data_IF_865036349269
#
_entry.id   IF_865036349269
#
_cell.length_a   1.000
_cell.length_b   1.000
_cell.length_c   1.000
_cell.angle_alpha   90.00
_cell.angle_beta   90.00
_cell.angle_gamma   90.00
#
_symmetry.space_group_name_H-M   'P 1'
#
loop_
_entity.id
_entity.type
_entity.pdbx_description
1 polymer ?
#
# COMPACT_ATOMS: atom_id res chain seq x y z
N UNK A 1 21.90 13.23 -14.53
CA UNK A 1 21.77 12.37 -13.91
C UNK A 1 20.92 12.75 -12.73
N UNK A 2 19.46 12.46 -12.85
CA UNK A 2 18.32 12.32 -11.51
C UNK A 2 18.56 11.27 -11.16
N UNK A 3 18.90 11.22 -9.66
CA UNK A 3 18.94 10.24 -8.78
C UNK A 3 17.47 9.92 -8.12
N UNK A 4 17.05 8.33 -8.64
CA UNK A 4 15.93 8.01 -8.01
C UNK A 4 16.43 7.61 -6.41
N UNK A 5 15.56 8.27 -5.75
CA UNK A 5 15.25 8.39 -4.74
C UNK A 5 14.51 6.68 -4.12
N UNK A 6 15.63 6.26 -3.04
CA UNK A 6 15.49 4.91 -2.72
C UNK A 6 15.16 5.09 -1.46
N UNK A 7 14.45 5.38 -1.25
CA UNK A 7 13.89 5.81 0.44
C UNK A 7 13.15 3.88 0.79
N UNK A 8 14.33 3.81 1.87
CA UNK A 8 13.91 2.35 2.28
C UNK A 8 13.17 2.47 3.56
N UNK A 9 12.36 1.08 3.41
CA UNK A 9 11.48 1.02 4.25
C UNK A 9 12.19 0.86 5.83
N UNK A 10 12.07 1.58 6.59
CA UNK A 10 12.49 1.53 7.96
C UNK A 10 11.22 1.22 8.68
N UNK A 11 10.43 -0.07 9.27
CA UNK A 11 10.05 -0.46 10.01
C UNK A 11 8.81 0.17 10.98
N UNK A 12 10.14 1.26 11.44
CA UNK A 12 9.27 2.26 12.49
C UNK A 12 8.70 3.47 11.92
N UNK A 13 8.27 3.86 10.42
CA UNK A 13 7.76 4.57 9.62
C UNK A 13 6.72 4.57 8.51
N UNK A 14 6.18 2.88 9.06
CA UNK A 14 5.28 1.89 8.54
C UNK A 14 5.37 1.87 6.52
N UNK A 15 4.51 0.73 6.16
CA UNK A 15 4.35 0.40 4.75
C UNK A 15 3.97 1.18 3.79
N UNK A 16 4.46 1.42 2.66
CA UNK A 16 3.98 2.62 1.98
C UNK A 16 3.62 2.48 0.34
N UNK A 17 2.52 2.40 0.06
CA UNK A 17 2.32 2.10 -1.71
C UNK A 17 3.02 3.26 -2.43
N UNK A 18 3.84 3.64 -3.31
CA UNK A 18 4.36 4.53 -4.14
C UNK A 18 3.87 4.53 -5.41
N UNK A 19 3.00 3.19 -5.76
CA UNK A 19 2.15 3.19 -7.31
C UNK A 19 0.88 4.06 -7.30
N UNK A 20 0.91 5.26 -8.21
CA UNK A 20 -0.25 5.90 -8.55
C UNK A 20 -0.72 5.27 -9.24
N UNK A 21 -1.90 5.65 -9.16
CA UNK A 21 -3.58 5.01 -10.21
C UNK A 21 -4.28 6.03 -10.03
N UNK A 22 -5.08 5.57 -11.28
CA UNK A 22 -6.61 6.10 -11.35
C UNK A 22 -7.63 5.53 -9.78
N UNK A 23 -8.43 6.60 -9.79
CA UNK A 23 -8.95 6.44 -8.49
C UNK A 23 -10.05 5.03 -8.81
N UNK A 24 -10.20 4.06 -7.36
CA UNK A 24 -10.75 3.16 -7.54
C UNK A 24 -12.45 3.60 -8.02
N UNK A 25 -13.37 2.55 -8.28
CA UNK A 25 -15.00 2.45 -7.78
C UNK A 25 -14.97 3.51 -6.35
N UNK A 26 -15.79 4.33 -6.20
CA UNK A 26 -16.20 4.99 -4.99
C UNK A 26 -16.72 4.24 -4.15
N UNK A 27 -18.05 3.29 -4.84
CA UNK A 27 -18.95 2.54 -3.75
C UNK A 27 -18.17 1.84 -3.56
N UNK A 28 -17.28 1.14 -4.20
CA UNK A 28 -16.45 0.21 -3.60
C UNK A 28 -15.62 0.18 -2.90
N UNK A 29 -15.01 1.50 -2.70
CA UNK A 29 -13.73 1.83 -1.63
C UNK A 29 -14.91 2.23 -0.50
N UNK A 30 -16.15 3.04 -0.26
CA UNK A 30 -16.54 3.20 0.60
C UNK A 30 -17.02 1.78 1.67
N UNK A 31 -17.59 1.04 0.46
CA UNK A 31 -17.68 -0.69 1.32
C UNK A 31 -16.54 -1.34 2.27
N UNK A 32 -15.53 -1.06 1.53
CA UNK A 32 -14.20 -1.39 1.78
C UNK A 32 -13.74 -0.93 3.11
N UNK A 33 -14.21 0.72 2.73
CA UNK A 33 -13.79 1.34 4.07
C UNK A 33 -14.62 1.15 5.36
N UNK A 34 -15.61 1.34 5.01
CA UNK A 34 -16.91 0.78 6.28
C UNK A 34 -16.90 -0.38 7.10
N UNK A 35 -16.60 -1.66 5.98
CA UNK A 35 -16.09 -2.95 6.35
C UNK A 35 -14.99 -3.05 7.22
N UNK A 36 -13.66 -2.35 7.18
CA UNK A 36 -12.86 -1.97 7.95
C UNK A 36 -12.86 -0.88 9.38
N UNK A 37 -13.59 0.06 8.99
CA UNK A 37 -13.86 1.09 10.12
C UNK A 37 -15.06 0.11 11.17
N UNK A 38 -15.74 -0.79 11.02
CA UNK A 38 -16.80 -1.67 11.96
C UNK A 38 -15.92 -2.82 12.59
N UNK A 39 -14.90 -3.21 11.65
CA UNK A 39 -14.07 -4.00 12.58
C UNK A 39 -12.89 -3.72 13.42
N UNK A 40 -13.42 -2.13 13.78
CA UNK A 40 -12.21 -1.46 14.39
C UNK A 40 -11.04 -0.65 14.19
N UNK A 41 -11.51 -0.40 12.50
CA UNK A 41 -10.12 0.04 12.09
C UNK A 41 -9.95 1.43 11.71
N UNK A 42 -9.41 2.70 11.31
CA UNK A 42 -8.81 4.19 10.52
C UNK A 42 -8.35 3.41 9.41
N UNK A 43 -9.47 4.87 8.26
CA UNK A 43 -8.64 5.27 7.53
C UNK A 43 -8.65 6.57 7.72
N UNK A 44 -7.36 7.29 7.70
CA UNK A 44 -7.18 8.62 7.71
C UNK A 44 -7.06 9.43 6.72
N UNK A 45 -7.59 10.22 6.02
CA UNK A 45 -7.51 10.97 5.10
C UNK A 45 -7.91 12.41 5.38
N UNK A 46 -7.06 12.87 6.70
CA UNK A 46 -7.11 14.22 7.15
C UNK A 46 -6.02 14.74 6.24
N UNK A 47 -5.95 16.46 6.35
CA UNK A 47 -5.02 17.06 5.81
C UNK A 47 -3.59 16.81 6.58
N UNK A 48 -3.85 16.08 7.52
CA UNK A 48 -2.32 15.96 7.77
C UNK A 48 -2.03 14.36 7.62
N UNK A 49 -2.67 13.33 7.24
CA UNK A 49 -1.84 12.44 6.69
C UNK A 49 -1.63 12.36 4.89
N UNK A 50 -2.44 13.40 4.10
CA UNK A 50 -2.52 14.11 3.39
C UNK A 50 -0.97 14.61 3.12
N UNK A 51 -0.67 15.39 3.94
CA UNK A 51 0.53 16.18 4.62
C UNK A 51 1.71 15.02 4.49
N UNK A 52 1.58 14.17 5.22
CA UNK A 52 2.05 13.31 5.41
C UNK A 52 3.05 11.97 4.50
N UNK A 53 1.90 11.82 3.37
CA UNK A 53 1.61 10.85 2.29
C UNK A 53 2.70 12.03 1.22
N UNK A 54 2.35 13.02 1.03
CA UNK A 54 3.46 13.95 0.21
C UNK A 54 4.50 14.01 0.65
N UNK A 55 4.80 14.15 2.23
CA UNK A 55 5.84 13.84 2.07
C UNK A 55 7.14 12.82 1.82
N UNK A 56 6.59 11.59 2.42
CA UNK A 56 6.79 9.96 2.00
C UNK A 56 6.71 9.76 0.34
N UNK A 57 5.91 10.51 -0.95
CA UNK A 57 5.77 10.15 -1.90
C UNK A 57 4.82 9.14 -2.37
N UNK A 58 4.08 8.99 -0.85
CA UNK A 58 3.15 7.99 -0.99
C UNK A 58 1.92 8.21 -1.21
N UNK A 59 0.90 6.71 -2.10
CA UNK A 59 -0.55 7.36 -2.12
C UNK A 59 -0.94 6.57 -0.90
N UNK A 60 -0.65 5.45 -0.71
CA UNK A 60 -1.22 5.16 0.48
C UNK A 60 0.36 4.44 1.87
N UNK A 61 -0.02 4.82 2.77
CA UNK A 61 0.89 4.26 4.06
C UNK A 61 -0.30 3.05 5.24
N UNK A 62 0.31 2.10 5.65
CA UNK A 62 -0.06 1.67 7.16
C UNK A 62 0.88 1.63 8.19
N UNK A 63 0.37 1.86 9.22
CA UNK A 63 1.22 2.59 10.42
C UNK A 63 1.24 1.30 11.20
N UNK A 64 -0.29 0.47 11.13
CA UNK A 64 -0.29 -0.99 12.05
C UNK A 64 -1.50 -1.68 12.17
N UNK A 65 -1.76 -2.73 12.35
CA UNK A 65 -3.02 -3.58 12.64
C UNK A 65 -4.33 -2.45 12.33
N UNK A 66 -4.84 -1.47 12.77
CA UNK A 66 -5.78 -0.99 12.61
C UNK A 66 -6.04 0.50 12.09
N UNK A 67 -4.71 1.31 12.00
CA UNK A 67 -4.58 2.45 11.26
C UNK A 67 -4.19 2.43 9.87
N UNK A 68 -4.51 3.13 8.74
CA UNK A 68 -3.52 3.24 7.52
C UNK A 68 -4.50 4.58 7.26
N UNK A 69 -2.97 5.04 6.37
CA UNK A 69 -3.51 6.41 5.75
C UNK A 69 -3.81 6.52 4.23
N UNK A 70 -4.42 6.79 3.72
CA UNK A 70 -5.05 6.97 2.10
C UNK A 70 -5.39 8.27 1.20
N UNK A 71 -4.76 8.35 0.41
CA UNK A 71 -5.25 9.75 -0.27
C UNK A 71 -6.82 10.05 -0.28
N UNK A 72 -7.47 11.39 -0.64
CA UNK A 72 -8.65 11.05 -1.14
C UNK A 72 -8.50 10.58 -2.46
N UNK A 73 -9.81 9.84 -3.13
CA UNK A 73 -10.37 9.29 -4.33
C UNK A 73 -8.44 8.04 -4.59
N UNK A 74 -8.56 7.00 -3.65
CA UNK A 74 -7.16 6.19 -4.03
C UNK A 74 -7.54 5.57 -5.17
N UNK A 75 -6.08 5.13 -5.47
CA UNK A 75 -6.00 3.71 -6.34
C UNK A 75 -6.45 2.69 -6.02
N UNK A 76 -7.04 1.47 -6.65
CA UNK A 76 -7.49 0.33 -6.57
C UNK A 76 -6.22 -0.72 -6.22
N UNK A 77 -5.15 -0.32 -6.72
CA UNK A 77 -3.65 -0.53 -6.32
C UNK A 77 -3.18 -0.06 -4.20
N UNK A 78 -3.43 0.92 -4.20
CA UNK A 78 -3.46 1.77 -2.72
C UNK A 78 -4.30 0.92 -2.16
N UNK A 79 -5.21 0.99 -1.92
CA UNK A 79 -6.23 0.76 -1.44
C UNK A 79 -6.23 -1.23 -0.86
N UNK A 80 -5.49 -1.79 -1.93
CA UNK A 80 -5.69 -3.37 -1.75
C UNK A 80 -4.27 -3.75 -1.63
N UNK A 81 -2.79 -2.92 -1.35
CA UNK A 81 -1.83 -3.24 -1.07
C UNK A 81 -1.87 -2.47 0.79
N UNK A 82 -2.49 -1.83 1.01
CA UNK A 82 -2.73 -1.22 2.39
C UNK A 82 -3.63 -2.38 3.20
N UNK A 83 -4.34 -2.85 2.55
CA UNK A 83 -5.37 -3.66 3.18
C UNK A 83 -4.44 -5.12 3.78
N UNK A 84 -3.59 -5.48 2.40
CA UNK A 84 -2.64 -6.72 2.97
C UNK A 84 -1.75 -6.47 3.93
N UNK A 85 -1.21 -5.23 4.28
CA UNK A 85 -0.14 -4.91 5.34
C UNK A 85 -0.87 -4.77 6.70
N UNK A 86 -1.93 -4.70 6.58
CA UNK A 86 -3.13 -4.72 7.70
C UNK A 86 -3.02 -5.87 7.83
N UNK A 87 -3.42 -6.89 7.42
CA UNK A 87 -3.38 -8.20 7.38
C UNK A 87 -2.36 -8.88 7.73
N UNK A 88 -0.89 -8.41 7.50
CA UNK A 88 0.10 -9.09 7.91
C UNK A 88 0.46 -8.39 9.31
N UNK A 89 0.33 -7.24 9.31
CA UNK A 89 0.15 -7.16 11.09
C UNK A 89 -0.32 -7.45 12.19
N UNK A 90 -1.68 -7.66 11.63
CA UNK A 90 -3.00 -8.50 12.57
C UNK A 90 -2.26 -10.28 12.87
N UNK A 91 -1.25 -10.51 11.72
CA UNK A 91 -0.47 -11.64 12.17
C UNK A 91 0.80 -11.92 12.85
N UNK A 92 1.25 -10.75 12.99
CA UNK A 92 2.21 -10.39 14.32
C UNK A 92 3.50 -10.47 13.15
N UNK A 93 3.41 -10.17 11.77
CA UNK A 93 4.52 -10.04 10.89
C UNK A 93 4.88 -8.46 11.51
N UNK A 94 5.97 -8.17 12.52
CA UNK A 94 6.23 -6.80 12.92
C UNK A 94 7.90 -6.98 13.36
N UNK A 95 8.04 -7.08 12.12
CA UNK A 95 10.11 -6.78 12.03
C UNK A 95 10.60 -5.98 11.45
N UNK A 96 11.73 -5.06 11.02
CA UNK A 96 12.33 -4.44 9.77
C UNK A 96 13.10 -5.36 8.78
N UNK A 97 13.52 -6.93 9.02
CA UNK A 97 13.78 -7.68 8.25
C UNK A 97 12.77 -8.35 7.83
N UNK A 98 12.09 -7.86 7.68
CA UNK A 98 10.65 -8.60 7.09
C UNK A 98 9.66 -7.82 6.41
N UNK A 99 10.19 -6.07 6.28
CA UNK A 99 9.57 -5.41 5.61
C UNK A 99 9.06 -5.90 4.01
N UNK A 100 10.67 -5.78 3.17
CA UNK A 100 11.24 -6.13 2.23
C UNK A 100 10.15 -7.38 1.86
N UNK A 101 10.03 -8.73 2.72
CA UNK A 101 9.55 -10.14 2.35
C UNK A 101 8.13 -9.51 2.33
N UNK A 102 7.40 -8.61 3.06
CA UNK A 102 5.76 -7.97 2.91
C UNK A 102 5.68 -7.28 1.84
N UNK A 103 6.27 -6.33 1.37
CA UNK A 103 6.70 -5.87 -0.01
C UNK A 103 6.10 -6.70 -1.15
N UNK A 104 7.30 -7.43 -1.39
CA UNK A 104 7.09 -9.08 -2.18
C UNK A 104 5.86 -9.75 -1.69
N UNK A 105 5.32 -10.08 -1.02
CA UNK A 105 4.04 -10.68 -0.59
C UNK A 105 2.79 -9.87 -1.38
N UNK A 106 2.75 -8.50 -0.87
CA UNK A 106 1.85 -7.44 -1.31
C UNK A 106 1.58 -7.54 -2.78
N UNK A 107 3.07 -7.10 -3.73
CA UNK A 107 3.00 -6.80 -4.91
C UNK A 107 2.89 -8.18 -5.21
N UNK A 108 2.99 -9.18 -5.34
CA UNK A 108 2.73 -11.07 -5.67
C UNK A 108 0.77 -10.93 -5.84
N UNK A 109 0.54 -10.54 -4.76
CA UNK A 109 -1.30 -10.69 -4.08
C UNK A 109 -1.83 -9.78 -5.40
N UNK A 110 -1.23 -8.60 -5.33
CA UNK A 110 -1.94 -7.26 -6.26
C UNK A 110 -2.38 -7.64 -8.12
N UNK A 111 -0.72 -8.50 -8.27
CA UNK A 111 -0.51 -8.87 -9.61
C UNK A 111 -2.00 -10.27 -9.43
N UNK A 112 -1.37 -11.09 -8.26
CA UNK A 112 -2.19 -12.54 -8.86
C UNK A 112 -4.08 -11.96 -8.95
N UNK A 113 -4.30 -10.91 -7.90
CA UNK A 113 -5.58 -10.72 -8.28
C UNK A 113 -6.14 -9.29 -9.05
N UNK A 114 -5.20 -9.37 -9.76
CA UNK A 114 -5.43 -8.20 -9.91
C UNK A 114 -7.30 -7.67 -11.46
N UNK A 115 -7.19 -8.70 -11.56
CA UNK A 115 -8.76 -8.86 -12.61
C UNK A 115 -10.08 -8.91 -11.87
N UNK A 116 -9.49 -9.46 -10.59
CA UNK A 116 -10.92 -9.42 -10.02
C UNK A 116 -10.47 -8.57 -8.77
N UNK A 117 -9.25 -7.75 -8.55
CA UNK A 117 -9.60 -6.72 -7.62
C UNK A 117 -9.91 -5.36 -8.90
N UNK A 118 -10.02 -5.34 -9.94
CA UNK A 118 -10.20 -4.13 -10.96
C UNK A 118 -8.78 -3.41 -11.08
N UNK A 119 -7.70 -3.98 -10.94
CA UNK A 119 -6.36 -3.54 -11.25
C UNK A 119 -6.28 -2.88 -12.43
N UNK A 120 -6.40 -1.70 -13.01
CA UNK A 120 -5.44 -1.25 -14.30
C UNK A 120 -4.31 -2.00 -15.07
N UNK A 121 -4.42 -2.38 -15.90
CA UNK A 121 -3.29 -2.81 -16.29
C UNK A 121 -1.72 -1.75 -16.26
N UNK A 122 -1.87 -0.20 -16.22
CA UNK A 122 -0.82 0.43 -15.97
C UNK A 122 -0.66 0.22 -14.35
N UNK A 123 -1.43 0.32 -13.18
CA UNK A 123 -0.76 -0.03 -12.21
C UNK A 123 -0.30 -1.52 -12.15
N UNK A 124 -0.84 -2.77 -12.71
CA UNK A 124 -0.47 -4.07 -12.42
C UNK A 124 1.59 -4.01 -13.06
N UNK A 125 1.40 -3.30 -14.35
CA UNK A 125 3.11 -3.03 -14.46
C UNK A 125 3.79 -2.17 -14.16
N UNK A 126 3.34 -1.47 -13.22
CA UNK A 126 3.82 -0.77 -12.24
C UNK A 126 4.52 -1.48 -11.16
N UNK A 127 3.21 -2.52 -10.69
CA UNK A 127 3.50 -3.39 -9.52
C UNK A 127 4.31 -4.06 -9.80
N UNK A 128 4.35 -5.01 -11.38
CA UNK A 128 5.84 -5.69 -11.65
C UNK A 128 6.84 -5.37 -11.66
N UNK A 129 6.97 -4.07 -12.13
CA UNK A 129 8.43 -4.01 -12.28
C UNK A 129 8.92 -2.96 -11.08
N UNK A 130 8.43 -2.94 -9.74
CA UNK A 130 8.48 -2.64 -8.68
C UNK A 130 9.01 -4.10 -7.45
N UNK A 131 7.98 -5.10 -7.94
CA UNK A 131 8.65 -6.33 -7.38
C UNK A 131 9.55 -6.79 -8.07
N UNK A 132 10.24 -6.55 -9.35
CA UNK A 132 11.76 -6.90 -10.13
C UNK A 132 12.59 -6.40 -9.24
N UNK A 133 12.20 -5.08 -8.92
CA UNK A 133 13.42 -4.23 -7.87
C UNK A 133 13.35 -4.53 -6.49
N UNK A 134 12.51 -5.08 -5.48
CA UNK A 134 12.48 -5.71 -4.74
C UNK A 134 13.09 -7.39 -4.51
N UNK A 135 12.74 -8.22 -5.61
CA UNK A 135 13.99 -9.71 -5.42
C UNK A 135 15.44 -8.90 -6.16
N UNK A 136 15.56 -8.19 -6.61
CA UNK A 136 17.05 -8.05 -6.70
C UNK A 136 17.76 -7.23 -5.54
N UNK A 137 17.21 -6.73 -4.86
CA UNK A 137 17.88 -6.43 -3.24
C UNK A 137 17.57 -7.81 -2.12
N UNK A 138 17.27 -8.51 -2.45
CA UNK A 138 17.12 -10.29 -1.61
C UNK A 138 18.52 -10.74 -1.86
N UNK A 139 19.24 -9.88 -3.86
CA UNK A 139 20.57 -11.10 -4.09
C UNK A 139 21.71 -10.15 -3.69
#
# INVERSE_FOLDING_TARGET
MKARGLFGTNASEGLATTVQGAPMDPAKFERMKAAFERAGGTIDQSADAVRYLDMRGAEGLTLNAETMLLRPNPSASAVFEEFIHVGQFRRGRIDSSSGLLMEIEAAERLINNRKAWGIPSSETRATIDRLRGFREMLR
#
